data_IF_914222337560
#
_entry.id   IF_914222337560
#
_cell.length_a   1.000
_cell.length_b   1.000
_cell.length_c   1.000
_cell.angle_alpha   90.00
_cell.angle_beta   90.00
_cell.angle_gamma   90.00
#
_symmetry.space_group_name_H-M   'P 1'
#
loop_
_entity.id
_entity.type
_entity.pdbx_description
1 polymer ?
#
# COMPACT_ATOMS: atom_id res chain seq x y z
N UNK A 1 -43.62 37.48 23.02
CA UNK A 1 -43.53 38.23 24.93
C UNK A 1 -42.70 37.37 25.43
N UNK A 2 -41.68 37.80 26.58
CA UNK A 2 -41.19 36.87 27.70
C UNK A 2 -39.79 36.35 27.68
N UNK A 3 -38.78 36.94 27.66
CA UNK A 3 -37.48 36.43 28.07
C UNK A 3 -38.24 35.49 29.16
N UNK A 4 -37.55 34.09 29.35
CA UNK A 4 -36.81 33.67 30.75
C UNK A 4 -35.20 33.28 30.45
N UNK A 5 -34.52 34.12 31.19
CA UNK A 5 -33.68 33.54 31.56
C UNK A 5 -33.33 32.87 32.66
N UNK A 6 -32.55 31.06 32.26
CA UNK A 6 -31.57 30.72 33.01
C UNK A 6 -30.21 30.60 32.88
N UNK A 7 -29.47 31.36 33.74
CA UNK A 7 -28.31 31.29 33.61
C UNK A 7 -27.73 30.11 34.16
N UNK A 8 -27.27 29.12 33.66
CA UNK A 8 -26.50 28.25 33.92
C UNK A 8 -25.24 28.37 33.69
N UNK A 9 -24.00 29.00 33.94
CA UNK A 9 -22.68 28.80 34.89
C UNK A 9 -21.60 28.50 33.54
N UNK A 10 -20.80 28.96 33.29
CA UNK A 10 -19.48 28.78 32.17
C UNK A 10 -19.04 27.36 32.97
N UNK A 11 -18.98 26.45 31.68
CA UNK A 11 -17.52 25.56 31.33
C UNK A 11 -17.04 25.53 30.08
N UNK A 12 -16.41 26.90 29.97
CA UNK A 12 -15.62 26.70 28.41
C UNK A 12 -15.35 25.77 28.12
N UNK A 13 -15.12 25.62 26.44
CA UNK A 13 -14.51 25.07 25.59
C UNK A 13 -14.53 23.40 26.06
N UNK A 14 -15.46 22.77 24.99
CA UNK A 14 -14.56 22.06 23.88
C UNK A 14 -15.05 21.26 23.15
N UNK A 15 -15.91 22.44 21.93
CA UNK A 15 -16.03 22.30 20.94
C UNK A 15 -15.06 22.01 20.30
N UNK A 16 -14.02 20.63 20.04
CA UNK A 16 -13.53 20.52 19.08
C UNK A 16 -12.77 19.09 19.71
N UNK A 17 -12.74 17.63 18.89
CA UNK A 17 -12.22 16.45 19.33
C UNK A 17 -12.50 15.53 18.84
N UNK A 18 -13.48 15.24 17.86
CA UNK A 18 -13.27 13.72 16.60
C UNK A 18 -12.02 14.31 16.51
N UNK A 19 -10.44 14.16 16.93
CA UNK A 19 -9.60 13.44 16.35
C UNK A 19 -9.40 11.93 15.75
N UNK A 20 -10.34 11.69 14.79
CA UNK A 20 -9.94 10.96 13.84
C UNK A 20 -9.06 11.65 12.65
N UNK A 21 -8.04 11.75 13.24
CA UNK A 21 -7.34 11.89 12.21
C UNK A 21 -6.77 10.77 11.44
N UNK A 22 -7.12 11.08 10.10
CA UNK A 22 -6.87 10.16 8.66
C UNK A 22 -5.50 10.09 9.07
N UNK A 23 -4.71 9.01 9.48
CA UNK A 23 -3.19 9.17 9.37
C UNK A 23 -2.43 9.19 7.88
N UNK A 24 -2.53 10.30 7.38
CA UNK A 24 -1.87 10.84 6.32
C UNK A 24 -0.74 9.82 6.18
N UNK A 25 -0.79 9.13 4.95
CA UNK A 25 0.04 8.13 4.65
C UNK A 25 1.08 9.27 3.83
N UNK A 26 2.51 9.28 5.04
CA UNK A 26 3.76 9.98 4.22
C UNK A 26 4.29 9.27 3.32
N UNK A 27 4.22 9.12 2.02
CA UNK A 27 4.16 8.61 0.77
C UNK A 27 6.03 8.34 0.79
N UNK A 28 6.41 8.35 2.01
CA UNK A 28 7.76 7.28 1.98
C UNK A 28 7.09 6.03 2.01
N UNK A 29 7.88 5.05 1.19
CA UNK A 29 7.51 3.30 0.93
C UNK A 29 7.27 2.95 1.92
N UNK A 30 6.04 2.16 2.33
CA UNK A 30 5.52 1.73 3.29
C UNK A 30 6.36 0.65 3.99
N UNK A 31 7.63 0.12 3.03
CA UNK A 31 8.28 -0.84 3.96
C UNK A 31 9.65 -0.30 4.16
N UNK A 32 9.85 1.21 3.77
CA UNK A 32 11.03 1.68 3.96
C UNK A 32 11.91 1.51 4.76
N UNK A 33 11.55 1.81 6.08
CA UNK A 33 11.57 1.42 7.83
C UNK A 33 12.26 0.03 7.77
N UNK A 34 11.48 -0.97 7.34
CA UNK A 34 11.65 -2.19 7.06
C UNK A 34 12.95 -2.41 6.90
N UNK A 35 12.85 -1.95 5.09
CA UNK A 35 14.29 -2.88 4.83
C UNK A 35 15.47 -2.15 5.21
N UNK A 36 15.46 -0.61 5.56
CA UNK A 36 16.75 -0.47 6.14
C UNK A 36 16.73 -0.81 7.22
N UNK A 37 15.96 -1.19 8.40
CA UNK A 37 16.23 -2.20 9.84
C UNK A 37 16.53 -3.88 9.46
N UNK A 38 16.07 -4.44 8.30
CA UNK A 38 16.09 -6.02 8.30
C UNK A 38 17.04 -5.83 6.86
N UNK A 39 17.02 -5.01 5.98
CA UNK A 39 17.74 -5.75 4.53
C UNK A 39 18.31 -4.69 4.18
N UNK A 40 18.81 -3.84 4.47
CA UNK A 40 20.08 -2.89 4.58
C UNK A 40 20.99 -3.13 3.40
N UNK A 41 21.69 -4.43 3.87
CA UNK A 41 22.76 -5.21 2.92
C UNK A 41 22.80 -6.33 2.05
N UNK A 42 20.96 -5.92 1.66
CA UNK A 42 20.52 -6.99 0.66
C UNK A 42 20.65 -6.11 -0.38
N UNK A 43 21.13 -7.18 -1.53
CA UNK A 43 21.53 -6.51 -3.06
C UNK A 43 20.00 -5.90 -3.77
N UNK A 44 19.90 -4.68 -4.09
CA UNK A 44 19.12 -4.44 -5.10
C UNK A 44 18.75 -5.20 -6.04
N UNK A 45 17.57 -5.08 -7.08
CA UNK A 45 17.39 -6.22 -7.49
C UNK A 45 17.16 -7.83 -8.18
N UNK A 46 16.65 -8.33 -8.70
CA UNK A 46 16.01 -9.63 -8.35
C UNK A 46 15.91 -10.64 -7.53
N UNK A 47 14.72 -9.53 -7.06
CA UNK A 47 13.79 -9.89 -5.60
C UNK A 47 14.42 -10.27 -4.80
N UNK A 48 16.02 -9.25 -4.27
CA UNK A 48 16.64 -9.66 -3.20
C UNK A 48 15.86 -9.48 -1.80
N UNK A 49 15.57 -7.81 -2.25
CA UNK A 49 14.36 -7.31 -0.40
C UNK A 49 13.34 -7.88 -0.66
N UNK A 50 12.14 -8.56 -1.94
CA UNK A 50 11.46 -9.10 -1.38
C UNK A 50 11.28 -10.54 -0.45
N UNK A 51 12.92 -11.57 -0.86
CA UNK A 51 12.97 -12.23 -0.22
C UNK A 51 13.69 -12.03 1.33
N UNK A 52 13.86 -10.68 1.46
CA UNK A 52 14.55 -10.76 2.73
C UNK A 52 13.10 -10.10 3.71
N UNK A 53 12.42 -9.35 2.94
CA UNK A 53 11.32 -9.08 3.70
C UNK A 53 10.00 -10.17 4.29
N UNK A 54 9.77 -11.08 3.40
CA UNK A 54 9.37 -12.07 3.64
C UNK A 54 9.90 -13.12 4.12
N UNK A 55 11.29 -13.00 4.68
CA UNK A 55 11.89 -13.88 5.59
C UNK A 55 11.80 -13.15 7.06
N UNK A 56 11.28 -11.64 7.34
CA UNK A 56 11.53 -11.60 8.72
C UNK A 56 9.70 -10.59 8.47
N UNK A 57 8.94 -11.50 7.94
CA UNK A 57 7.38 -10.47 7.48
C UNK A 57 6.64 -10.39 9.07
N UNK A 58 6.58 -11.20 10.03
CA UNK A 58 6.49 -11.57 11.15
C UNK A 58 6.73 -10.17 12.13
N UNK A 59 7.75 -9.59 11.67
CA UNK A 59 8.75 -8.14 12.61
C UNK A 59 8.32 -6.73 11.43
N UNK A 60 7.38 -6.83 10.70
CA UNK A 60 7.47 -5.78 9.59
C UNK A 60 6.41 -5.14 10.39
N UNK A 61 6.54 -3.68 10.05
CA UNK A 61 5.12 -2.81 10.32
C UNK A 61 4.13 -3.04 9.79
N UNK A 62 2.82 -2.88 9.81
CA UNK A 62 1.58 -3.15 10.07
C UNK A 62 1.55 -2.12 8.07
N UNK A 63 1.80 -1.00 7.96
CA UNK A 63 2.26 -0.49 6.24
C UNK A 63 2.65 -1.44 5.54
N UNK A 64 3.97 -1.84 5.57
CA UNK A 64 4.72 -2.93 4.76
C UNK A 64 4.05 -4.38 4.67
N UNK A 65 3.40 -4.67 5.65
CA UNK A 65 2.59 -5.96 5.66
C UNK A 65 1.41 -5.77 4.36
N UNK A 66 0.65 -4.58 4.55
CA UNK A 66 -0.84 -4.24 4.46
C UNK A 66 -0.20 -4.08 2.38
N UNK A 67 1.13 -3.37 2.22
CA UNK A 67 1.97 -3.44 0.87
C UNK A 67 2.23 -4.82 0.40
N UNK A 68 2.62 -5.80 0.98
CA UNK A 68 2.89 -6.99 0.47
C UNK A 68 1.63 -7.67 0.29
N UNK A 69 0.68 -8.15 1.25
CA UNK A 69 -0.95 -8.65 0.49
C UNK A 69 -1.30 -7.91 -0.57
N UNK A 70 -1.28 -6.36 -0.41
CA UNK A 70 -1.98 -5.85 -2.04
C UNK A 70 -1.58 -6.30 -3.09
N UNK A 71 0.18 -6.37 -3.02
CA UNK A 71 1.01 -7.05 -3.90
C UNK A 71 0.84 -8.99 -3.90
N UNK A 72 0.94 -9.67 -3.36
CA UNK A 72 0.21 -10.98 -3.86
C UNK A 72 -1.15 -10.89 -4.35
N UNK A 73 -2.55 -9.75 -3.90
CA UNK A 73 -3.31 -9.97 -4.98
C UNK A 73 -3.33 -9.05 -6.16
N UNK A 74 -2.85 -8.27 -6.26
CA UNK A 74 -2.25 -7.99 -7.53
C UNK A 74 -2.12 -9.42 -8.35
N UNK A 75 -0.65 -10.13 -7.58
CA UNK A 75 0.05 -11.29 -8.86
C UNK A 75 -0.71 -12.73 -9.05
N UNK A 76 -2.05 -12.39 -8.24
CA UNK A 76 -3.23 -13.15 -8.53
C UNK A 76 -4.08 -13.20 -9.16
N UNK A 77 -4.83 -11.87 -9.11
CA UNK A 77 -5.33 -10.74 -9.93
C UNK A 77 -5.46 -11.03 -11.48
N UNK A 78 -3.78 -10.69 -11.82
CA UNK A 78 -3.10 -10.38 -13.13
C UNK A 78 -2.07 -11.81 -13.23
N UNK A 79 -2.57 -12.99 -13.20
CA UNK A 79 -1.65 -14.21 -13.37
C UNK A 79 -2.02 -15.03 -14.58
N UNK A 80 -3.58 -14.53 -14.60
CA UNK A 80 -3.74 -14.88 -16.45
C UNK A 80 -3.20 -14.16 -17.41
N UNK A 81 -3.93 -12.74 -17.22
CA UNK A 81 -3.53 -11.55 -17.94
C UNK A 81 -1.76 -11.70 -18.40
N UNK A 82 -0.83 -11.69 -17.53
CA UNK A 82 0.04 -12.21 -17.43
C UNK A 82 1.03 -13.09 -17.92
N UNK A 83 0.54 -14.50 -17.90
CA UNK A 83 0.93 -15.57 -19.04
C UNK A 83 0.15 -15.58 -20.49
N UNK A 84 -0.96 -14.76 -20.52
CA UNK A 84 -1.38 -14.66 -21.98
C UNK A 84 -0.36 -13.34 -22.68
N UNK A 85 -0.25 -12.26 -22.07
CA UNK A 85 -0.08 -11.39 -22.65
C UNK A 85 1.50 -10.98 -22.65
N UNK A 86 2.37 -11.62 -21.17
CA UNK A 86 4.07 -11.17 -21.15
C UNK A 86 4.63 -12.60 -20.38
N UNK A 87 4.20 -13.48 -21.22
CA UNK A 87 4.89 -14.93 -20.60
C UNK A 87 6.38 -14.76 -21.40
N UNK A 88 6.46 -14.46 -22.75
CA UNK A 88 8.49 -14.42 -23.16
C UNK A 88 8.97 -12.81 -22.88
N UNK A 89 8.48 -11.76 -21.56
CA UNK A 89 9.32 -10.56 -21.17
C UNK A 89 10.23 -11.25 -20.17
N UNK A 90 11.17 -11.27 -20.14
CA UNK A 90 12.34 -11.61 -19.49
C UNK A 90 11.66 -10.52 -18.49
N UNK A 91 12.10 -11.03 -16.37
CA UNK A 91 11.80 -10.71 -15.66
C UNK A 91 13.11 -9.39 -15.28
N UNK A 92 12.22 -9.16 -14.48
CA UNK A 92 13.68 -7.52 -13.72
C UNK A 92 13.23 -6.41 -14.38
N UNK A 93 14.06 -5.25 -13.94
CA UNK A 93 13.87 -4.06 -14.34
C UNK A 93 12.58 -3.29 -14.80
N UNK A 94 11.78 -4.12 -14.32
CA UNK A 94 10.03 -3.17 -14.61
C UNK A 94 9.43 -4.01 -15.89
N UNK A 95 10.30 -4.46 -16.81
CA UNK A 95 9.38 -5.07 -18.03
C UNK A 95 8.59 -5.77 -18.02
N UNK A 96 8.22 -6.64 -16.61
CA UNK A 96 6.89 -7.06 -17.16
C UNK A 96 5.75 -6.08 -16.48
N UNK A 97 6.36 -4.64 -15.69
CA UNK A 97 4.79 -4.23 -15.37
C UNK A 97 4.90 -3.54 -17.03
N UNK A 98 5.64 -2.70 -17.99
CA UNK A 98 5.76 -2.02 -18.93
C UNK A 98 4.84 -2.73 -19.73
N UNK A 99 4.47 -4.34 -20.49
CA UNK A 99 3.95 -5.12 -20.38
C UNK A 99 2.80 -5.19 -19.93
N UNK A 100 2.33 -5.26 -19.06
CA UNK A 100 1.12 -5.53 -18.17
C UNK A 100 0.39 -3.96 -18.87
N UNK A 101 1.00 -2.52 -18.94
CA UNK A 101 0.89 -1.61 -19.34
C UNK A 101 0.48 -1.57 -20.61
N UNK A 102 0.76 -1.91 -21.57
CA UNK A 102 0.96 -1.53 -22.59
C UNK A 102 -0.25 -2.18 -23.67
N UNK A 103 -0.65 -3.60 -22.61
CA UNK A 103 -1.87 -4.31 -23.36
C UNK A 103 -3.09 -3.90 -21.55
N UNK A 104 -2.75 -2.83 -20.79
CA UNK A 104 -4.09 -2.47 -20.05
C UNK A 104 -5.39 -2.73 -20.64
N UNK A 105 -5.99 -2.07 -21.93
CA UNK A 105 -7.06 -2.51 -22.07
C UNK A 105 -7.79 -3.83 -22.41
N UNK A 106 -6.68 -4.63 -23.16
CA UNK A 106 -7.33 -6.28 -22.86
C UNK A 106 -6.94 -6.96 -21.45
N UNK A 107 -6.45 -6.98 -20.55
CA UNK A 107 -6.46 -7.46 -19.27
C UNK A 107 -8.06 -7.71 -18.86
N UNK A 108 -7.74 -8.49 -17.80
CA UNK A 108 -9.09 -8.87 -17.18
C UNK A 108 -9.62 -7.64 -16.11
N UNK A 109 -10.59 -7.68 -15.83
CA UNK A 109 -11.20 -6.18 -15.00
C UNK A 109 -10.79 -6.69 -13.48
N UNK A 110 -10.80 -7.85 -13.19
CA UNK A 110 -9.45 -8.52 -12.13
C UNK A 110 -8.22 -7.69 -12.10
N UNK A 111 -7.23 -7.89 -13.08
CA UNK A 111 -6.04 -7.39 -13.28
C UNK A 111 -6.13 -6.09 -13.16
N UNK A 112 -6.75 -5.19 -14.22
CA UNK A 112 -6.84 -3.68 -14.40
C UNK A 112 -7.19 -2.78 -12.77
N UNK A 113 -7.85 -3.49 -11.85
CA UNK A 113 -8.16 -3.55 -10.47
C UNK A 113 -6.82 -2.96 -10.11
N UNK A 114 -5.72 -3.68 -9.97
CA UNK A 114 -4.37 -3.63 -9.60
C UNK A 114 -3.37 -2.60 -10.46
N UNK A 115 -3.69 -2.49 -11.36
CA UNK A 115 -2.62 -1.49 -12.16
C UNK A 115 -2.79 0.23 -11.74
#
# INVERSE_FOLDING_TARGET
MKRKRIVFLALAAFAFGLVQAPQVALAKGECKADVEKFCKDVPHGKGGIRRCLKQNQDRLSQPCLAKLERAKQRKLACKADKEKFCKDVQPGDGRIKACMKAHEGELSQACRAYL
#
